data_IF_476731333927
#
_entry.id   IF_476731333927
#
_cell.length_a   1.000
_cell.length_b   1.000
_cell.length_c   1.000
_cell.angle_alpha   90.00
_cell.angle_beta   90.00
_cell.angle_gamma   90.00
#
_symmetry.space_group_name_H-M   'P 1'
#
loop_
_entity.id
_entity.type
_entity.pdbx_description
1 polymer ?
#
# COMPACT_ATOMS: atom_id res chain seq x y z
N UNK A 1 -5.94 7.62 -19.49
CA UNK A 1 -5.08 7.03 -20.87
C UNK A 1 -5.20 5.39 -20.45
N UNK A 2 -5.34 4.87 -18.87
CA UNK A 2 -5.64 3.45 -19.04
C UNK A 2 -6.63 2.91 -18.93
N UNK A 3 -7.41 3.67 -19.06
CA UNK A 3 -9.20 3.24 -19.15
C UNK A 3 -9.35 3.23 -20.43
N UNK A 4 -8.74 4.39 -21.09
CA UNK A 4 -9.13 4.68 -22.37
C UNK A 4 -8.56 3.50 -23.69
N UNK A 5 -7.37 2.89 -23.13
CA UNK A 5 -7.15 1.34 -23.57
C UNK A 5 -7.55 0.55 -23.60
N UNK A 6 -8.23 -0.09 -21.98
CA UNK A 6 -8.99 -1.21 -21.79
C UNK A 6 -10.23 -0.97 -22.47
N UNK A 7 -10.85 0.11 -22.98
CA UNK A 7 -12.33 0.33 -23.69
C UNK A 7 -12.20 0.14 -24.92
N UNK A 8 -10.68 0.31 -25.83
CA UNK A 8 -10.22 0.34 -27.05
C UNK A 8 -10.35 -1.11 -27.31
N UNK A 9 -9.10 -1.96 -26.72
CA UNK A 9 -9.29 -3.71 -26.63
C UNK A 9 -10.57 -4.37 -26.34
N UNK A 10 -11.39 -3.46 -25.12
CA UNK A 10 -12.67 -4.14 -25.41
C UNK A 10 -13.79 -3.79 -26.17
N UNK A 11 -13.64 -2.75 -27.10
CA UNK A 11 -14.39 -2.66 -28.39
C UNK A 11 -13.93 -3.87 -29.65
N UNK A 12 -12.28 -3.55 -29.40
CA UNK A 12 -11.80 -4.45 -30.28
C UNK A 12 -12.28 -5.82 -30.37
N UNK A 13 -12.29 -6.38 -28.64
CA UNK A 13 -12.87 -8.05 -28.54
C UNK A 13 -14.45 -8.12 -28.55
N UNK A 14 -14.97 -7.00 -28.61
CA UNK A 14 -16.30 -7.27 -29.11
C UNK A 14 -16.86 -7.03 -30.47
N UNK A 15 -15.84 -7.14 -31.23
CA UNK A 15 -16.27 -6.96 -32.77
C UNK A 15 -15.75 -7.98 -33.35
N UNK A 16 -14.54 -8.72 -32.72
CA UNK A 16 -14.22 -10.41 -32.82
C UNK A 16 -15.41 -10.80 -32.64
N UNK A 17 -16.12 -10.68 -31.76
CA UNK A 17 -16.87 -11.67 -31.33
C UNK A 17 -18.41 -11.84 -31.93
N UNK A 18 -18.78 -10.17 -32.55
CA UNK A 18 -19.54 -10.42 -33.28
C UNK A 18 -19.06 -10.53 -34.94
N UNK A 19 -17.65 -10.91 -35.03
CA UNK A 19 -17.65 -11.71 -36.49
C UNK A 19 -17.70 -13.04 -36.49
N UNK A 20 -17.39 -13.84 -35.06
CA UNK A 20 -17.51 -14.97 -34.85
C UNK A 20 -18.93 -15.77 -34.85
N UNK A 21 -19.81 -14.60 -33.88
CA UNK A 21 -20.82 -15.40 -34.00
C UNK A 21 -21.78 -14.94 -35.68
N UNK A 22 -21.50 -14.08 -36.35
CA UNK A 22 -22.35 -13.71 -37.72
C UNK A 22 -21.47 -15.23 -38.43
N UNK A 23 -20.20 -15.73 -38.41
CA UNK A 23 -20.10 -17.02 -39.41
C UNK A 23 -20.21 -17.90 -38.84
N UNK A 24 -21.07 -18.06 -37.11
CA UNK A 24 -21.31 -19.25 -36.67
C UNK A 24 -22.01 -19.73 -37.30
N UNK A 25 -23.52 -18.94 -37.88
CA UNK A 25 -25.06 -19.24 -38.42
C UNK A 25 -24.32 -19.71 -39.55
N UNK A 26 -23.53 -20.07 -40.38
CA UNK A 26 -23.00 -20.30 -41.85
C UNK A 26 -22.67 -21.89 -41.66
N UNK A 27 -22.37 -22.29 -40.59
CA UNK A 27 -21.76 -23.78 -40.37
C UNK A 27 -22.61 -24.71 -39.58
N UNK A 28 -22.08 -25.91 -39.81
CA UNK A 28 -23.06 -27.50 -39.51
C UNK A 28 -23.31 -26.93 -38.05
N UNK A 29 -24.87 -27.52 -37.34
CA UNK A 29 -24.83 -27.97 -36.10
C UNK A 29 -23.89 -27.96 -35.09
N UNK A 30 -23.28 -28.84 -34.70
CA UNK A 30 -22.00 -29.29 -34.42
C UNK A 30 -21.03 -28.06 -33.63
N UNK A 31 -20.80 -27.60 -35.09
CA UNK A 31 -19.49 -26.75 -35.24
C UNK A 31 -20.39 -25.65 -34.60
N UNK A 32 -21.36 -24.84 -35.04
CA UNK A 32 -21.97 -23.73 -34.36
C UNK A 32 -22.31 -23.98 -33.11
N UNK A 33 -22.52 -24.52 -32.04
CA UNK A 33 -22.54 -25.07 -30.65
C UNK A 33 -21.44 -24.89 -29.92
N UNK A 34 -20.43 -25.18 -30.64
CA UNK A 34 -19.08 -25.36 -29.83
C UNK A 34 -18.66 -23.60 -29.73
N UNK A 35 -18.89 -23.14 -31.70
CA UNK A 35 -18.30 -21.41 -31.59
C UNK A 35 -19.58 -20.75 -30.67
N UNK A 36 -20.30 -20.81 -30.80
CA UNK A 36 -21.47 -19.97 -29.58
C UNK A 36 -20.72 -20.04 -28.62
N UNK A 37 -20.48 -21.20 -27.91
CA UNK A 37 -20.46 -21.75 -26.72
C UNK A 37 -19.14 -20.89 -26.30
N UNK A 38 -17.67 -21.14 -27.04
CA UNK A 38 -16.27 -20.95 -26.78
C UNK A 38 -16.35 -18.90 -26.77
N UNK A 39 -17.27 -18.37 -28.24
CA UNK A 39 -17.22 -16.62 -28.24
C UNK A 39 -18.19 -16.32 -27.03
N UNK A 40 -18.92 -17.01 -26.47
CA UNK A 40 -19.71 -16.54 -25.63
C UNK A 40 -19.20 -16.67 -23.77
N UNK A 41 -17.97 -17.20 -24.00
CA UNK A 41 -16.82 -17.49 -22.58
C UNK A 41 -16.25 -16.38 -23.17
N UNK A 42 -15.34 -16.46 -24.11
CA UNK A 42 -14.79 -14.64 -24.41
C UNK A 42 -15.16 -14.04 -24.52
N UNK A 43 -16.37 -13.54 -24.46
CA UNK A 43 -16.95 -12.68 -24.37
C UNK A 43 -17.27 -11.79 -23.06
N UNK A 44 -17.57 -13.17 -21.78
CA UNK A 44 -18.08 -13.00 -20.35
C UNK A 44 -16.56 -12.58 -19.63
N UNK A 45 -15.64 -13.32 -20.29
CA UNK A 45 -14.20 -13.54 -19.83
C UNK A 45 -13.96 -12.21 -19.84
N UNK A 46 -14.01 -11.27 -21.25
CA UNK A 46 -13.68 -10.04 -21.38
C UNK A 46 -14.50 -9.31 -20.71
N UNK A 47 -15.35 -9.10 -20.59
CA UNK A 47 -15.89 -8.45 -19.55
C UNK A 47 -15.92 -8.08 -18.14
N UNK A 48 -15.26 -9.41 -17.91
CA UNK A 48 -15.21 -9.72 -16.37
C UNK A 48 -13.36 -9.35 -16.25
N UNK A 49 -12.49 -9.27 -17.15
CA UNK A 49 -11.22 -8.87 -17.38
C UNK A 49 -11.24 -6.75 -17.33
N UNK A 50 -12.17 -6.60 -17.86
CA UNK A 50 -12.52 -4.88 -17.96
C UNK A 50 -13.33 -4.23 -16.73
N UNK A 51 -14.18 -5.05 -15.54
CA UNK A 51 -14.51 -4.43 -15.16
C UNK A 51 -13.58 -4.56 -13.51
N UNK A 52 -13.34 -6.18 -13.30
CA UNK A 52 -11.78 -6.61 -12.69
C UNK A 52 -10.82 -6.30 -12.65
N UNK A 53 -10.05 -5.15 -13.34
CA UNK A 53 -8.63 -5.50 -13.57
C UNK A 53 -7.53 -6.05 -12.79
N UNK A 54 -7.91 -5.38 -11.36
CA UNK A 54 -7.04 -6.01 -10.44
C UNK A 54 -6.87 -7.57 -10.20
N UNK A 55 -7.34 -8.08 -10.08
CA UNK A 55 -7.92 -9.63 -9.95
C UNK A 55 -8.02 -10.38 -11.17
N UNK A 56 -8.74 -10.06 -12.14
CA UNK A 56 -7.70 -11.15 -13.20
C UNK A 56 -6.84 -10.77 -14.40
N UNK A 57 -5.52 -10.32 -13.51
CA UNK A 57 -4.59 -9.46 -14.24
C UNK A 57 -3.85 -10.41 -15.09
N UNK A 58 -3.72 -11.97 -14.69
CA UNK A 58 -3.17 -12.78 -15.57
C UNK A 58 -4.16 -13.83 -16.85
N UNK A 59 -5.69 -13.25 -16.24
CA UNK A 59 -6.37 -14.14 -17.01
C UNK A 59 -6.33 -12.94 -18.08
N UNK A 60 -6.44 -11.54 -18.29
CA UNK A 60 -6.73 -10.70 -19.06
C UNK A 60 -5.40 -10.21 -20.28
N UNK A 61 -4.23 -11.11 -19.40
CA UNK A 61 -2.86 -10.84 -20.34
C UNK A 61 -3.18 -11.79 -21.50
N UNK A 62 -3.39 -13.03 -21.06
CA UNK A 62 -3.35 -14.31 -22.17
C UNK A 62 -4.51 -15.01 -22.97
N UNK A 63 -5.86 -13.64 -22.26
CA UNK A 63 -7.19 -14.12 -22.71
C UNK A 63 -7.26 -14.37 -24.41
N UNK A 64 -6.71 -13.84 -25.16
CA UNK A 64 -6.95 -13.41 -26.42
C UNK A 64 -6.03 -14.81 -26.91
N UNK A 65 -4.58 -14.94 -26.66
CA UNK A 65 -3.66 -16.45 -26.70
C UNK A 65 -4.03 -17.77 -26.49
N UNK A 66 -5.20 -17.51 -25.61
CA UNK A 66 -5.51 -19.12 -25.71
C UNK A 66 -6.91 -19.31 -25.98
N UNK A 67 -7.32 -18.14 -25.98
CA UNK A 67 -8.98 -18.50 -26.40
C UNK A 67 -9.42 -18.30 -27.74
N UNK A 68 -8.33 -17.16 -28.52
CA UNK A 68 -9.12 -16.80 -29.96
C UNK A 68 -8.56 -18.10 -31.22
N UNK A 69 -6.92 -18.53 -31.34
CA UNK A 69 -6.60 -19.75 -31.81
C UNK A 69 -7.28 -20.81 -32.00
N UNK A 70 -7.97 -21.89 -30.67
CA UNK A 70 -8.62 -22.32 -31.00
C UNK A 70 -10.15 -22.36 -31.61
N UNK A 71 -10.56 -21.32 -31.17
CA UNK A 71 -11.92 -20.19 -31.94
C UNK A 71 -11.96 -20.21 -33.49
N UNK A 72 -10.67 -20.07 -33.76
CA UNK A 72 -10.00 -19.72 -35.25
C UNK A 72 -10.09 -20.98 -36.38
N UNK A 73 -9.30 -22.20 -35.36
CA UNK A 73 -9.42 -23.47 -35.63
C UNK A 73 -10.49 -24.34 -35.91
N UNK A 74 -11.81 -23.97 -35.08
CA UNK A 74 -12.60 -24.48 -35.12
C UNK A 74 -13.67 -24.32 -36.27
N UNK A 75 -13.47 -22.59 -36.77
CA UNK A 75 -14.50 -22.02 -37.75
C UNK A 75 -13.99 -22.59 -38.76
N UNK A 76 -12.46 -22.67 -39.35
CA UNK A 76 -11.78 -23.43 -40.36
C UNK A 76 -12.00 -22.54 -41.75
N UNK A 77 -12.21 -21.11 -41.69
CA UNK A 77 -12.03 -19.94 -42.35
C UNK A 77 -11.06 -19.20 -42.22
N UNK A 78 -10.45 -18.86 -43.98
CA UNK A 78 -8.97 -18.48 -43.52
C UNK A 78 -9.66 -16.75 -43.19
N UNK A 79 -10.75 -16.21 -43.66
CA UNK A 79 -11.10 -14.62 -43.19
C UNK A 79 -11.16 -14.25 -41.71
N UNK A 80 -11.35 -15.67 -40.65
CA UNK A 80 -11.52 -15.54 -39.54
C UNK A 80 -9.88 -15.76 -39.05
N UNK A 81 -8.99 -16.44 -39.51
CA UNK A 81 -7.27 -17.03 -38.91
C UNK A 81 -7.06 -15.33 -39.45
N UNK A 82 -7.53 -14.64 -40.15
CA UNK A 82 -6.80 -12.94 -40.29
C UNK A 82 -7.35 -12.11 -39.11
N UNK A 83 -8.19 -12.52 -38.18
CA UNK A 83 -8.58 -11.74 -37.51
C UNK A 83 -7.68 -12.26 -36.06
N UNK A 84 -6.47 -13.08 -35.91
CA UNK A 84 -5.78 -13.22 -35.23
C UNK A 84 -4.69 -12.30 -35.30
N UNK A 85 -4.69 -11.51 -35.77
CA UNK A 85 -3.60 -10.38 -36.46
C UNK A 85 -4.07 -9.57 -35.66
N UNK A 86 -5.22 -8.70 -36.04
CA UNK A 86 -5.70 -7.68 -34.75
C UNK A 86 -4.67 -7.63 -33.52
N UNK A 87 -5.47 -8.68 -32.60
CA UNK A 87 -4.65 -8.56 -31.52
C UNK A 87 -3.27 -8.50 -31.13
N UNK A 88 -2.92 -9.68 -32.03
CA UNK A 88 -1.20 -9.34 -32.58
C UNK A 88 -0.80 -8.51 -32.80
N UNK A 89 -0.62 -7.19 -33.43
CA UNK A 89 -0.82 -6.21 -33.96
C UNK A 89 -0.90 -5.27 -32.56
N UNK A 90 -2.03 -4.72 -31.80
CA UNK A 90 -2.63 -4.54 -30.65
C UNK A 90 -1.48 -4.95 -29.59
N UNK A 91 -0.61 -5.90 -29.40
CA UNK A 91 0.22 -6.59 -28.47
C UNK A 91 1.77 -6.15 -28.86
N UNK A 92 1.77 -5.84 -29.95
CA UNK A 92 3.12 -5.58 -30.86
C UNK A 92 4.68 -4.66 -29.41
N UNK A 93 3.97 -3.80 -28.87
CA UNK A 93 4.44 -2.72 -28.12
C UNK A 93 4.57 -3.02 -26.78
N UNK A 94 3.48 -3.83 -26.17
CA UNK A 94 3.06 -3.96 -24.83
C UNK A 94 3.42 -5.34 -24.58
N UNK A 95 3.01 -6.37 -25.22
CA UNK A 95 3.59 -7.76 -24.37
C UNK A 95 3.78 -8.75 -25.93
N UNK A 96 5.47 -8.35 -25.74
CA UNK A 96 6.09 -9.29 -27.19
C UNK A 96 5.59 -10.42 -27.14
N UNK A 97 5.72 -11.05 -25.94
CA UNK A 97 5.36 -12.63 -26.11
C UNK A 97 4.01 -12.78 -26.34
N UNK A 98 2.53 -12.36 -25.82
CA UNK A 98 1.85 -12.69 -26.55
C UNK A 98 1.45 -11.97 -27.93
N UNK A 99 2.18 -11.30 -28.26
CA UNK A 99 1.96 -10.82 -29.93
C UNK A 99 2.91 -12.03 -30.15
N UNK A 100 3.75 -12.31 -30.46
CA UNK A 100 4.48 -13.30 -31.00
C UNK A 100 3.70 -14.20 -31.01
N UNK A 101 2.82 -15.29 -29.81
CA UNK A 101 2.43 -16.49 -29.47
C UNK A 101 1.14 -16.19 -30.96
N UNK A 102 0.65 -15.29 -30.66
CA UNK A 102 -0.71 -14.86 -31.67
C UNK A 102 -0.55 -15.15 -32.93
N UNK A 103 1.24 -13.98 -33.08
CA UNK A 103 1.45 -14.17 -34.71
C UNK A 103 1.51 -15.35 -35.24
N UNK A 104 2.49 -16.10 -34.98
CA UNK A 104 2.98 -17.50 -34.89
C UNK A 104 1.88 -17.85 -34.57
N UNK A 105 0.61 -18.40 -34.23
CA UNK A 105 -0.31 -19.08 -34.23
C UNK A 105 -1.28 -18.81 -35.22
N UNK A 106 -1.34 -17.56 -35.56
CA UNK A 106 -2.00 -17.01 -37.21
C UNK A 106 -1.64 -17.66 -38.49
N UNK A 107 -0.24 -17.42 -38.16
CA UNK A 107 0.74 -18.29 -39.17
C UNK A 107 0.45 -19.61 -39.67
N UNK A 108 0.53 -20.01 -38.58
CA UNK A 108 0.35 -21.74 -38.67
C UNK A 108 -1.28 -22.19 -38.97
N UNK A 109 -2.20 -21.52 -38.25
CA UNK A 109 -3.52 -21.77 -38.65
C UNK A 109 -3.84 -21.16 -40.38
N UNK A 110 -3.14 -20.08 -40.77
CA UNK A 110 -3.65 -19.52 -42.28
C UNK A 110 -3.05 -20.17 -43.15
N UNK A 111 -1.58 -20.98 -42.65
CA UNK A 111 -1.31 -22.00 -43.85
C UNK A 111 -1.80 -23.44 -43.39
N UNK A 112 -2.55 -24.22 -42.47
CA UNK A 112 -3.52 -24.74 -42.69
C UNK A 112 -4.64 -24.78 -43.02
N UNK A 113 -5.25 -23.52 -42.97
CA UNK A 113 -6.62 -23.60 -43.41
C UNK A 113 -6.56 -23.31 -45.24
N UNK A 114 -5.67 -21.97 -45.49
CA UNK A 114 -5.34 -21.59 -46.70
C UNK A 114 -4.75 -22.47 -47.55
N UNK A 115 -3.99 -23.20 -46.99
CA UNK A 115 -3.16 -24.11 -48.23
C UNK A 115 -1.95 -23.41 -48.67
N UNK A 116 -1.53 -24.18 -50.33
CA UNK A 116 0.06 -23.14 -50.45
C UNK A 116 -0.79 -21.76 -51.18
N UNK A 117 -1.80 -22.01 -51.41
CA UNK A 117 -2.21 -20.11 -51.54
C UNK A 117 -2.14 -18.89 -50.50
N UNK A 118 -1.97 -19.59 -49.05
CA UNK A 118 -1.56 -18.69 -47.88
C UNK A 118 -0.03 -18.24 -48.12
N UNK A 119 1.05 -19.01 -48.59
CA UNK A 119 2.42 -18.59 -48.94
C UNK A 119 2.65 -17.11 -49.64
N UNK A 120 1.35 -16.91 -50.43
CA UNK A 120 1.51 -15.69 -51.35
C UNK A 120 1.51 -14.42 -50.10
N UNK A 121 0.73 -14.37 -49.27
CA UNK A 121 0.40 -13.18 -48.19
C UNK A 121 1.11 -13.20 -47.21
N UNK A 122 2.48 -14.18 -46.99
CA UNK A 122 2.93 -14.54 -45.68
C UNK A 122 3.82 -13.24 -45.71
N UNK A 123 4.93 -12.32 -46.99
CA UNK A 123 5.26 -11.23 -47.06
C UNK A 123 4.55 -9.97 -46.37
N UNK A 124 3.64 -10.29 -46.71
CA UNK A 124 2.70 -8.87 -46.57
C UNK A 124 2.27 -9.09 -45.12
N UNK A 125 1.81 -10.07 -44.04
CA UNK A 125 1.48 -10.24 -42.87
C UNK A 125 2.85 -10.10 -42.28
N UNK A 126 3.98 -10.62 -42.61
CA UNK A 126 5.28 -10.37 -41.64
C UNK A 126 5.45 -8.66 -42.08
N UNK A 127 5.14 -7.76 -43.06
CA UNK A 127 5.73 -6.74 -43.12
C UNK A 127 5.11 -6.05 -42.55
N UNK A 128 3.26 -6.29 -41.95
CA UNK A 128 2.74 -5.65 -41.53
C UNK A 128 2.71 -5.44 -39.82
N UNK A 129 3.34 -6.94 -39.48
CA UNK A 129 3.92 -7.06 -37.99
C UNK A 129 5.36 -6.39 -37.65
N UNK A 130 5.94 -6.46 -38.43
CA UNK A 130 7.22 -5.56 -38.55
C UNK A 130 6.87 -4.29 -38.45
N UNK A 131 6.23 -3.86 -39.42
CA UNK A 131 5.85 -2.00 -39.33
C UNK A 131 4.69 -1.84 -37.91
N UNK A 132 4.18 -2.56 -37.28
CA UNK A 132 3.59 -2.60 -35.99
C UNK A 132 4.84 -2.24 -34.72
N UNK A 133 6.03 -3.04 -34.57
CA UNK A 133 6.99 -2.75 -34.05
C UNK A 133 7.48 -1.16 -34.11
N UNK A 134 7.49 -0.84 -33.35
CA UNK A 134 8.04 0.50 -32.80
C UNK A 134 8.94 0.45 -31.86
N UNK A 135 11.09 0.22 -32.10
CA UNK A 135 11.41 -0.07 -30.64
C UNK A 135 11.46 1.08 -29.94
N UNK A 136 11.33 2.19 -30.30
CA UNK A 136 11.49 3.76 -29.49
C UNK A 136 10.32 4.06 -28.88
N UNK A 137 9.14 3.49 -29.14
CA UNK A 137 7.83 3.81 -28.33
C UNK A 137 7.78 2.90 -27.10
N UNK A 138 8.20 0.99 -27.67
CA UNK A 138 8.47 0.17 -26.39
C UNK A 138 10.17 1.28 -25.40
N UNK A 139 10.77 1.77 -25.77
CA UNK A 139 12.02 2.26 -25.12
C UNK A 139 11.07 3.19 -23.92
N UNK A 140 10.04 4.20 -25.16
CA UNK A 140 9.77 5.04 -23.68
C UNK A 140 9.40 4.82 -22.91
N UNK A 141 7.69 3.72 -22.98
CA UNK A 141 6.96 3.35 -22.50
C UNK A 141 7.43 2.84 -21.42
N UNK A 142 8.94 2.03 -21.37
CA UNK A 142 9.86 1.38 -20.49
C UNK A 142 10.64 2.17 -19.83
N UNK A 143 10.78 3.92 -20.22
CA UNK A 143 11.57 4.82 -19.23
C UNK A 143 10.59 5.55 -18.64
N UNK A 144 9.69 5.91 -19.00
CA UNK A 144 8.39 6.41 -18.06
C UNK A 144 7.85 4.95 -16.99
N UNK A 145 7.82 3.96 -17.09
CA UNK A 145 7.70 2.75 -16.58
C UNK A 145 8.27 2.71 -15.53
N UNK A 146 10.05 3.28 -15.36
CA UNK A 146 10.73 3.22 -14.51
C UNK A 146 11.19 4.30 -13.58
N UNK A 147 10.50 5.50 -14.19
CA UNK A 147 10.49 6.54 -14.15
C UNK A 147 9.26 6.52 -12.67
N UNK A 148 8.12 6.36 -13.22
CA UNK A 148 7.05 6.50 -12.40
C UNK A 148 7.38 5.53 -11.13
N UNK A 149 7.75 3.83 -11.19
CA UNK A 149 8.14 3.03 -10.16
C UNK A 149 9.18 3.80 -9.08
N UNK A 150 10.34 4.21 -9.64
CA UNK A 150 11.37 5.26 -8.78
C UNK A 150 10.97 6.39 -8.05
N UNK A 151 10.16 7.71 -8.42
CA UNK A 151 8.55 8.24 -7.98
C UNK A 151 8.14 7.76 -6.93
N UNK A 152 7.29 6.88 -6.97
CA UNK A 152 6.19 5.97 -6.24
C UNK A 152 7.37 5.49 -5.15
N UNK A 153 8.98 5.24 -5.26
CA UNK A 153 9.74 4.46 -4.34
C UNK A 153 9.70 5.89 -3.70
N UNK A 154 10.75 6.57 -3.74
CA UNK A 154 10.97 8.28 -3.15
C UNK A 154 9.72 8.54 -2.34
N UNK A 155 8.80 8.77 -3.02
CA UNK A 155 7.72 8.98 -2.24
C UNK A 155 7.11 8.58 -1.00
N UNK A 156 7.56 7.22 -1.18
CA UNK A 156 7.30 6.52 0.30
C UNK A 156 8.18 6.64 1.44
N UNK A 157 9.67 6.84 0.90
CA UNK A 157 10.42 7.02 1.76
C UNK A 157 10.75 8.78 2.24
N UNK A 158 10.36 9.78 1.37
CA UNK A 158 9.58 10.88 1.50
C UNK A 158 8.64 10.64 2.96
N UNK A 159 7.75 10.36 2.72
CA UNK A 159 6.85 10.29 3.68
C UNK A 159 6.82 9.21 5.07
N UNK A 160 7.79 8.43 4.83
CA UNK A 160 8.39 7.92 6.21
C UNK A 160 9.47 8.93 6.70
N UNK A 161 10.33 9.56 5.95
CA UNK A 161 11.18 10.65 6.54
C UNK A 161 10.43 11.97 7.04
N UNK A 162 8.95 12.29 6.86
CA UNK A 162 8.47 13.33 6.96
C UNK A 162 7.68 12.86 8.40
N UNK A 163 7.72 11.51 8.35
CA UNK A 163 6.40 11.15 9.77
C UNK A 163 7.73 10.91 10.86
N UNK A 164 8.97 10.66 10.38
CA UNK A 164 9.72 10.47 12.03
C UNK A 164 10.45 12.09 12.12
N UNK A 165 10.56 13.20 10.94
CA UNK A 165 10.88 14.37 11.48
C UNK A 165 9.77 14.87 12.42
N UNK A 166 7.76 14.40 12.27
CA UNK A 166 6.73 14.92 12.81
C UNK A 166 7.09 14.86 14.21
N UNK A 167 7.57 13.09 14.26
CA UNK A 167 8.08 12.53 15.92
C UNK A 167 9.20 13.24 16.90
N UNK A 168 9.95 13.67 16.22
CA UNK A 168 11.54 14.20 16.58
C UNK A 168 10.76 15.12 16.62
N UNK A 169 10.33 16.50 15.94
CA UNK A 169 9.62 17.77 16.42
C UNK A 169 8.93 17.96 17.42
N UNK A 170 8.32 16.65 17.53
CA UNK A 170 6.68 16.63 18.89
C UNK A 170 7.71 16.14 20.22
N UNK A 171 8.98 15.12 19.96
CA UNK A 171 9.50 15.17 21.06
C UNK A 171 10.49 16.40 21.57
N UNK A 172 11.00 17.20 20.53
CA UNK A 172 12.10 18.37 21.03
C UNK A 172 10.97 19.53 21.74
N UNK A 173 9.64 19.18 21.32
CA UNK A 173 8.55 20.16 21.68
C UNK A 173 8.06 19.96 23.18
N UNK A 174 8.11 18.55 23.39
CA UNK A 174 7.82 18.34 24.78
C UNK A 174 8.83 18.69 25.62
N UNK A 175 10.48 18.66 25.78
CA UNK A 175 11.29 18.39 25.87
C UNK A 175 11.78 19.79 26.29
N UNK A 176 11.87 21.10 25.28
CA UNK A 176 11.69 22.22 25.54
C UNK A 176 11.33 22.69 26.57
N UNK A 177 9.28 22.12 26.48
CA UNK A 177 8.72 22.95 27.38
C UNK A 177 8.98 22.75 28.83
N UNK A 178 9.48 20.88 29.29
CA UNK A 178 9.91 20.95 30.65
C UNK A 178 11.17 21.76 30.77
N UNK A 179 12.16 21.95 30.39
CA UNK A 179 13.37 22.57 30.73
C UNK A 179 12.80 23.65 31.03
N UNK A 180 11.74 25.12 29.67
CA UNK A 180 12.02 25.75 30.34
C UNK A 180 10.96 25.99 31.26
N UNK A 181 10.16 25.69 31.59
CA UNK A 181 9.08 25.49 32.69
C UNK A 181 10.24 24.75 34.28
N UNK A 182 11.37 23.89 33.64
CA UNK A 182 12.07 23.59 35.21
C UNK A 182 12.83 25.16 35.82
N UNK A 183 13.06 25.90 34.71
CA UNK A 183 13.99 27.07 34.79
C UNK A 183 13.27 28.02 34.81
N UNK A 184 12.17 28.72 34.67
CA UNK A 184 11.07 29.59 34.78
C UNK A 184 10.53 29.28 36.19
N UNK A 185 9.98 28.51 36.64
CA UNK A 185 9.36 28.04 38.00
C UNK A 185 10.35 28.10 39.05
N UNK A 186 10.13 28.86 40.17
CA UNK A 186 10.58 29.13 41.33
C UNK A 186 10.20 27.70 42.18
N UNK A 187 9.24 27.44 42.29
CA UNK A 187 8.51 26.34 43.23
C UNK A 187 8.17 24.96 42.56
N UNK A 188 8.40 23.68 42.87
CA UNK A 188 8.02 22.22 42.80
C UNK A 188 6.39 22.41 42.76
N UNK A 189 5.57 23.21 42.96
CA UNK A 189 4.23 22.91 43.10
C UNK A 189 3.62 23.91 42.00
N UNK A 190 4.26 24.74 41.01
CA UNK A 190 3.95 25.62 40.09
C UNK A 190 4.56 24.63 38.77
N UNK A 191 5.80 23.98 38.79
CA UNK A 191 5.99 23.35 37.77
C UNK A 191 5.06 21.98 37.64
N UNK A 192 4.78 21.55 39.00
CA UNK A 192 3.66 20.00 38.96
C UNK A 192 2.27 20.37 37.94
N UNK A 193 1.68 21.63 38.64
CA UNK A 193 0.90 22.65 37.70
C UNK A 193 0.91 22.53 36.51
N UNK A 194 2.05 23.54 35.46
CA UNK A 194 2.04 23.24 34.62
C UNK A 194 1.82 21.93 33.47
N UNK A 195 2.68 20.82 34.05
CA UNK A 195 2.89 19.64 33.39
C UNK A 195 1.54 19.06 33.27
N UNK A 196 0.68 19.07 34.90
CA UNK A 196 -0.68 18.43 34.64
C UNK A 196 -1.58 19.22 33.53
N UNK A 197 -1.55 20.73 33.67
CA UNK A 197 -1.93 21.22 31.89
C UNK A 197 -1.44 21.03 30.60
N UNK A 198 -0.48 20.82 30.46
CA UNK A 198 -0.14 20.06 29.09
C UNK A 198 -0.63 18.96 28.88
N UNK A 199 -0.31 17.92 29.85
CA UNK A 199 -0.37 16.83 29.89
C UNK A 199 -2.61 16.12 30.29
N UNK A 200 -2.88 17.61 30.64
CA UNK A 200 -4.04 17.07 31.27
C UNK A 200 -4.13 15.77 32.03
N UNK A 201 -3.19 15.89 33.02
CA UNK A 201 -3.46 14.72 33.87
C UNK A 201 -3.83 14.48 34.83
N UNK A 202 -5.25 13.81 35.47
CA UNK A 202 -5.96 13.77 36.27
C UNK A 202 -5.68 13.91 37.58
N UNK A 203 -4.30 13.76 37.94
CA UNK A 203 -3.69 14.39 39.61
C UNK A 203 -2.30 13.86 39.55
N UNK A 204 -1.30 14.91 40.02
CA UNK A 204 0.10 13.95 40.69
C UNK A 204 -0.03 14.20 41.80
N UNK A 205 0.88 13.37 42.42
CA UNK A 205 1.13 13.09 44.02
C UNK A 205 2.40 12.54 43.94
N UNK A 206 2.76 13.43 44.79
CA UNK A 206 4.23 12.73 45.58
C UNK A 206 4.51 11.48 46.59
N UNK A 207 4.92 10.71 46.64
CA UNK A 207 4.92 9.47 48.02
C UNK A 207 6.46 9.47 48.36
N UNK A 208 6.91 9.61 49.68
CA UNK A 208 7.88 8.87 50.34
C UNK A 208 7.95 7.26 50.31
N UNK A 209 8.90 6.82 50.01
CA UNK A 209 9.42 5.39 50.07
C UNK A 209 10.72 5.20 51.11
N UNK A 210 10.62 4.56 51.41
CA UNK A 210 12.15 4.68 52.17
C UNK A 210 12.95 3.58 51.97
N UNK A 211 12.15 2.25 51.25
CA UNK A 211 13.39 1.66 50.14
C UNK A 211 12.28 1.34 48.78
N UNK A 212 13.10 1.87 47.54
CA UNK A 212 12.59 1.16 46.11
C UNK A 212 12.81 0.53 46.00
N UNK A 213 12.52 -0.73 45.74
CA UNK A 213 12.70 -2.11 44.94
C UNK A 213 12.96 -2.12 43.59
N UNK A 214 12.25 -0.78 42.89
CA UNK A 214 12.10 -0.88 41.13
C UNK A 214 13.15 0.77 41.07
N UNK A 215 14.19 0.40 39.59
CA UNK A 215 14.55 1.49 39.30
C UNK A 215 13.82 1.85 38.05
N UNK A 216 13.13 1.49 37.86
CA UNK A 216 12.33 1.45 36.45
C UNK A 216 11.13 1.92 36.81
N UNK A 217 10.17 2.78 36.12
CA UNK A 217 8.87 3.35 35.95
C UNK A 217 7.98 1.81 35.85
N UNK A 218 6.95 1.78 36.84
CA UNK A 218 5.86 0.72 36.95
C UNK A 218 4.76 1.20 36.44
N UNK A 219 4.25 0.94 35.75
CA UNK A 219 2.94 0.87 34.64
C UNK A 219 1.57 0.13 35.69
N UNK A 220 1.35 0.59 36.63
CA UNK A 220 -0.53 0.45 37.07
C UNK A 220 -1.50 0.07 36.35
N UNK A 221 -2.34 -0.39 35.89
CA UNK A 221 -3.29 -0.95 34.82
C UNK A 221 -4.65 -0.73 35.38
N UNK A 222 -4.67 -0.84 36.78
CA UNK A 222 -5.35 -0.86 37.39
C UNK A 222 -5.95 0.04 38.21
N UNK A 223 -4.87 1.12 38.51
CA UNK A 223 -5.48 2.28 39.37
C UNK A 223 -5.08 3.51 37.84
N UNK A 224 -4.69 2.91 37.24
CA UNK A 224 -4.44 4.01 35.77
C UNK A 224 -3.28 4.86 35.65
N UNK A 225 -2.14 4.66 36.38
CA UNK A 225 -1.41 5.04 37.18
C UNK A 225 0.43 5.23 36.59
N UNK A 226 1.25 5.85 36.14
CA UNK A 226 2.79 5.94 35.95
C UNK A 226 3.09 5.79 37.12
N UNK A 227 3.49 5.43 37.89
CA UNK A 227 5.15 5.45 38.87
C UNK A 227 6.32 5.70 38.89
N UNK A 228 6.45 6.42 38.95
CA UNK A 228 8.04 6.90 38.61
C UNK A 228 9.38 7.54 39.74
N UNK A 229 9.90 5.64 39.90
CA UNK A 229 10.73 6.35 41.24
C UNK A 229 12.01 7.64 40.82
N UNK A 230 12.33 8.14 42.07
CA UNK A 230 12.76 9.55 42.38
C UNK A 230 13.42 9.52 43.21
N UNK A 231 14.99 9.50 43.17
CA UNK A 231 16.20 9.27 43.99
C UNK A 231 16.45 10.76 44.34
N UNK A 232 16.00 11.37 45.26
CA UNK A 232 16.96 12.34 46.03
C UNK A 232 18.41 12.61 46.71
N UNK A 233 19.08 13.33 47.19
CA UNK A 233 20.02 13.54 48.01
C UNK A 233 19.87 13.07 49.26
N UNK A 234 18.53 13.38 50.09
CA UNK A 234 18.02 12.80 51.37
C UNK A 234 16.80 11.76 50.88
N UNK A 235 16.68 10.68 50.66
CA UNK A 235 15.55 9.58 50.95
C UNK A 235 14.78 9.71 49.24
N UNK A 236 14.04 8.67 49.36
CA UNK A 236 13.51 7.76 48.10
C UNK A 236 11.78 8.51 48.34
N UNK A 237 11.39 9.12 46.55
CA UNK A 237 10.18 9.00 46.78
C UNK A 237 9.11 8.38 45.33
N UNK A 238 7.93 7.92 45.33
CA UNK A 238 7.39 7.81 43.84
C UNK A 238 6.65 8.83 43.54
N UNK A 239 6.91 9.70 42.35
CA UNK A 239 5.95 10.53 41.60
C UNK A 239 4.74 9.48 40.98
N UNK A 240 3.79 10.05 41.17
CA UNK A 240 2.52 9.03 41.00
C UNK A 240 2.10 10.16 39.59
N UNK A 241 1.52 9.74 38.65
CA UNK A 241 1.17 10.73 37.75
C UNK A 241 -0.33 9.53 37.29
N UNK A 242 -1.48 10.38 37.57
CA UNK A 242 -3.12 9.82 37.34
C UNK A 242 -3.29 10.36 35.92
N UNK A 243 -3.62 9.27 35.55
CA UNK A 243 -3.77 9.38 33.39
C UNK A 243 -5.75 9.77 33.16
N UNK A 244 -6.21 10.05 32.59
CA UNK A 244 -7.93 10.22 32.59
C UNK A 244 -7.85 8.86 31.84
N UNK A 245 -7.08 8.14 30.52
CA UNK A 245 -7.40 7.21 30.20
C UNK A 245 -6.58 6.10 30.26
N UNK A 246 -7.02 5.24 30.29
CA UNK A 246 -5.72 4.16 30.13
C UNK A 246 -5.30 3.65 28.80
N UNK A 247 -5.67 4.47 27.84
CA UNK A 247 -4.63 4.57 26.29
C UNK A 247 -3.58 5.46 26.83
N UNK A 248 -3.55 6.34 27.57
CA UNK A 248 -2.27 7.26 27.76
C UNK A 248 -1.18 6.77 28.02
N UNK A 249 -1.84 5.70 28.74
CA UNK A 249 -0.38 5.05 29.85
C UNK A 249 0.39 4.40 28.76
N UNK A 250 -0.07 4.11 27.72
CA UNK A 250 0.10 2.92 26.32
C UNK A 250 1.35 3.85 25.35
N UNK A 251 0.98 5.23 25.77
CA UNK A 251 1.55 5.70 24.97
C UNK A 251 3.08 6.33 25.18
N UNK A 252 4.10 5.38 24.33
CA UNK A 252 5.37 5.59 25.13
C UNK A 252 6.09 6.68 24.75
N UNK A 253 5.58 7.77 24.17
CA UNK A 253 6.55 9.34 23.92
C UNK A 253 5.99 10.18 25.42
N UNK A 254 4.70 9.72 25.75
CA UNK A 254 4.39 10.95 27.02
C UNK A 254 4.50 9.87 27.72
N UNK A 255 4.86 8.74 28.46
CA UNK A 255 5.64 7.90 29.73
C UNK A 255 7.23 8.07 29.66
N UNK A 256 7.60 8.32 28.90
CA UNK A 256 9.42 8.73 29.21
C UNK A 256 9.02 10.01 29.04
N UNK A 257 8.65 10.85 28.68
CA UNK A 257 8.70 12.11 28.94
C UNK A 257 7.81 12.75 30.26
N UNK A 258 6.88 12.00 30.96
CA UNK A 258 6.40 12.46 32.53
C UNK A 258 7.61 11.38 33.38
N UNK A 259 8.53 11.07 32.40
CA UNK A 259 9.59 9.70 33.60
C UNK A 259 10.65 10.85 33.38
N UNK A 260 10.92 11.95 32.75
CA UNK A 260 11.76 12.90 32.53
C UNK A 260 11.81 14.17 33.50
N UNK A 261 10.43 14.35 33.49
CA UNK A 261 9.76 15.13 34.31
C UNK A 261 9.80 14.84 35.75
N UNK A 262 9.85 14.21 36.01
CA UNK A 262 9.53 13.51 37.26
C UNK A 262 11.24 13.35 37.45
N UNK A 263 12.18 12.83 37.14
CA UNK A 263 14.06 12.99 37.16
C UNK A 263 13.72 14.39 37.78
N UNK A 264 13.87 15.16 37.30
CA UNK A 264 13.92 16.61 36.89
C UNK A 264 13.27 17.41 38.53
N UNK A 265 12.82 16.66 39.25
CA UNK A 265 12.24 17.28 40.68
C UNK A 265 13.48 17.07 41.83
N UNK A 266 14.69 16.31 40.97
CA UNK A 266 15.70 16.23 42.04
C UNK A 266 16.27 17.61 42.11
N UNK A 267 16.03 18.48 41.07
CA UNK A 267 16.87 19.68 41.45
C UNK A 267 16.13 20.86 42.30
N UNK A 268 14.67 20.38 42.82
CA UNK A 268 13.64 21.21 43.49
C UNK A 268 13.76 20.64 45.06
N UNK A 269 13.84 19.32 45.10
CA UNK A 269 13.38 18.46 46.74
C UNK A 269 14.96 18.14 46.53
N UNK A 270 15.39 18.64 48.12
CA UNK A 270 16.82 18.17 48.71
C UNK A 270 16.96 16.48 49.34
N UNK A 271 15.60 16.47 50.08
CA UNK A 271 14.86 15.25 50.53
C UNK A 271 13.87 15.86 51.45
N UNK A 272 13.64 14.33 52.41
CA UNK A 272 12.36 14.27 52.89
C UNK A 272 12.88 13.95 53.85
N UNK A 273 13.15 14.70 55.26
CA UNK A 273 13.08 14.44 56.83
C UNK A 273 12.71 13.03 57.43
N UNK A 274 13.80 12.94 58.33
CA UNK A 274 12.81 11.35 58.73
C UNK A 274 12.37 11.34 59.72
N UNK A 275 11.30 12.56 59.74
CA UNK A 275 10.02 13.13 60.85
C UNK A 275 8.20 12.86 60.15
N UNK A 276 8.62 13.17 58.98
CA UNK A 276 7.50 13.12 58.26
C UNK A 276 6.62 12.16 57.87
N UNK A 277 5.62 11.79 58.76
CA UNK A 277 4.76 10.87 58.87
C UNK A 277 3.87 10.77 57.54
N UNK A 278 3.82 9.76 56.78
CA UNK A 278 3.00 8.91 55.77
C UNK A 278 1.90 9.69 55.25
N UNK A 279 2.11 10.86 55.28
CA UNK A 279 0.74 12.06 54.32
C UNK A 279 1.35 12.09 52.97
N UNK A 280 0.57 11.64 52.21
CA UNK A 280 1.35 11.83 50.65
C UNK A 280 0.84 13.58 50.64
N UNK A 281 2.35 14.21 50.19
CA UNK A 281 2.51 15.56 49.81
C UNK A 281 1.59 15.61 48.49
N UNK A 282 0.09 16.17 48.39
CA UNK A 282 -0.13 16.34 47.36
C UNK A 282 -0.14 17.62 46.92
N UNK A 283 0.50 17.68 45.75
CA UNK A 283 1.16 18.84 44.98
C UNK A 283 0.70 19.68 44.11
N UNK A 284 -0.09 18.63 43.52
CA UNK A 284 -1.39 19.13 42.21
C UNK A 284 -2.65 18.16 42.01
N UNK A 285 -3.51 19.16 43.14
CA UNK A 285 -4.91 18.36 42.95
C UNK A 285 -5.62 18.62 41.37
#
# INVERSE_FOLDING_TARGET
>A
MLKDVNLILLTIRLLLAFLFFAIAFEKPIHQRALLVFLTTLYVSLSLLSYLHPTKARFLKRFLDALVLPPICFIAGDEILTLSLFVPALFYANRDTAVSLTLFWAGILLFLYTGGMSSLYYLPLLFALFLASLSPDLVESIRKERYYIRKLRASYRELSKDLSKLEKESREKDYLSFIIDKAVEDRSPEDFLLHIKEKFSLKRIAIVPKGEITHKEAIIDKENTALYVPVFFEKGCAYVIFYFNTPFELYDREITTTLEKSAKLLNLYIVGFDDHVKKDSVRLAV
#
